data_IF_313965070771
#
_entry.id   IF_313965070771
#
_cell.length_a   1.000
_cell.length_b   1.000
_cell.length_c   1.000
_cell.angle_alpha   90.00
_cell.angle_beta   90.00
_cell.angle_gamma   90.00
#
_symmetry.space_group_name_H-M   'P 1'
#
loop_
_entity.id
_entity.type
_entity.pdbx_description
1 polymer ?
#
# COMPACT_ATOMS: atom_id res chain seq x y z
N UNK A 1 -19.11 4.32 -5.14
CA UNK A 1 -18.28 3.57 -5.83
C UNK A 1 -19.24 3.55 -7.02
N UNK A 2 -20.18 2.78 -6.83
CA UNK A 2 -20.68 2.28 -8.47
C UNK A 2 -20.86 3.32 -9.61
N UNK A 3 -21.36 4.34 -9.24
CA UNK A 3 -21.90 5.51 -9.95
C UNK A 3 -21.09 6.01 -11.02
N UNK A 4 -20.13 6.45 -10.13
CA UNK A 4 -18.69 6.92 -11.09
C UNK A 4 -17.86 6.18 -10.97
N UNK A 5 -17.42 5.00 -10.77
CA UNK A 5 -17.00 3.69 -11.01
C UNK A 5 -17.03 3.58 -12.26
N UNK A 6 -18.02 3.09 -13.21
CA UNK A 6 -18.15 2.82 -14.64
C UNK A 6 -17.69 4.00 -15.63
N UNK A 7 -18.04 5.28 -15.28
CA UNK A 7 -17.77 6.73 -16.17
C UNK A 7 -16.34 6.81 -15.98
N UNK A 8 -15.83 6.87 -14.59
CA UNK A 8 -14.43 6.89 -14.60
C UNK A 8 -13.32 5.57 -15.46
N UNK A 9 -14.15 4.52 -15.60
CA UNK A 9 -13.38 3.67 -16.36
C UNK A 9 -13.71 3.92 -17.88
N UNK A 10 -14.72 4.86 -18.30
CA UNK A 10 -15.00 4.52 -19.58
C UNK A 10 -13.89 6.35 -19.77
N UNK A 11 -13.21 6.73 -18.77
CA UNK A 11 -12.59 7.85 -19.04
C UNK A 11 -13.43 9.36 -18.86
N UNK A 12 -14.58 8.82 -18.07
CA UNK A 12 -15.49 10.44 -18.34
C UNK A 12 -15.10 11.11 -17.05
N UNK A 13 -14.60 12.15 -16.89
CA UNK A 13 -14.68 12.80 -15.59
C UNK A 13 -13.43 13.66 -15.02
N UNK A 14 -13.18 14.75 -15.16
CA UNK A 14 -11.93 15.54 -14.73
C UNK A 14 -12.03 15.79 -13.57
N UNK A 15 -12.99 16.17 -12.66
CA UNK A 15 -13.32 16.50 -11.26
C UNK A 15 -14.29 15.65 -10.55
N UNK A 16 -14.42 15.10 -9.25
CA UNK A 16 -15.48 14.33 -9.01
C UNK A 16 -15.61 14.96 -7.05
N UNK A 17 -16.89 15.20 -6.95
CA UNK A 17 -17.04 15.06 -5.44
C UNK A 17 -18.05 13.92 -4.71
N UNK A 18 -17.42 13.87 -3.78
CA UNK A 18 -18.36 12.59 -3.27
C UNK A 18 -19.49 13.08 -1.98
N UNK A 19 -20.71 12.65 -1.98
CA UNK A 19 -21.74 13.14 -0.97
C UNK A 19 -22.00 12.56 -0.26
N UNK A 20 -21.42 12.39 0.91
CA UNK A 20 -22.30 11.50 2.07
C UNK A 20 -22.97 12.58 3.61
N UNK A 21 -23.30 11.66 3.81
CA UNK A 21 -24.17 12.27 5.27
C UNK A 21 -23.36 12.09 6.18
N UNK A 22 -21.97 12.48 6.51
CA UNK A 22 -20.81 12.35 7.28
C UNK A 22 -20.17 13.72 7.08
N UNK A 23 -18.70 13.46 7.96
CA UNK A 23 -17.68 14.25 8.03
C UNK A 23 -17.28 14.61 6.73
N UNK A 24 -16.87 16.30 6.46
CA UNK A 24 -16.30 16.49 5.11
C UNK A 24 -15.01 15.59 4.64
N UNK A 25 -14.13 15.40 5.54
CA UNK A 25 -12.76 15.14 5.30
C UNK A 25 -13.32 13.17 4.88
N UNK A 26 -14.43 12.93 5.22
CA UNK A 26 -14.60 11.41 4.92
C UNK A 26 -14.82 11.21 3.17
N UNK A 27 -15.95 11.99 2.81
CA UNK A 27 -15.95 12.27 1.40
C UNK A 27 -14.55 12.70 0.59
N UNK A 28 -13.69 13.56 1.09
CA UNK A 28 -11.94 13.09 0.46
C UNK A 28 -11.70 11.68 0.66
N UNK A 29 -10.91 11.51 1.86
CA UNK A 29 -11.09 9.81 1.75
C UNK A 29 -11.46 9.09 0.31
N UNK A 30 -13.16 8.47 0.56
CA UNK A 30 -13.18 7.71 -0.37
C UNK A 30 -13.49 8.42 -1.40
N UNK A 31 -13.47 9.91 -2.29
CA UNK A 31 -12.46 9.84 -3.05
C UNK A 31 -11.70 9.68 -3.82
N UNK A 32 -10.50 9.51 -2.99
CA UNK A 32 -9.43 8.58 -3.21
C UNK A 32 -9.21 7.65 -3.15
N UNK A 33 -9.93 6.68 -2.46
CA UNK A 33 -10.04 5.38 -2.20
C UNK A 33 -10.62 4.39 -3.95
N UNK A 34 -11.79 5.40 -4.33
CA UNK A 34 -11.91 5.11 -5.88
C UNK A 34 -11.43 5.27 -6.77
N UNK A 35 -10.42 6.38 -6.63
CA UNK A 35 -9.15 6.62 -8.39
C UNK A 35 -8.03 5.63 -7.66
N UNK A 36 -7.62 5.20 -6.25
CA UNK A 36 -6.69 3.87 -6.53
C UNK A 36 -7.22 3.15 -7.18
N UNK A 37 -8.28 2.81 -6.28
CA UNK A 37 -8.78 1.22 -6.75
C UNK A 37 -8.59 0.94 -8.08
N UNK A 38 -8.99 2.06 -9.01
CA UNK A 38 -9.32 2.71 -10.40
C UNK A 38 -8.10 2.43 -11.29
N UNK A 39 -6.86 2.62 -10.12
CA UNK A 39 -5.26 3.15 -10.78
C UNK A 39 -5.16 4.59 -11.33
N UNK A 40 -6.23 5.16 -10.91
CA UNK A 40 -6.14 6.45 -12.01
C UNK A 40 -5.28 7.83 -11.37
N UNK A 41 -5.32 7.50 -9.29
CA UNK A 41 -4.97 8.88 -8.74
C UNK A 41 -4.52 7.78 -7.43
N UNK A 42 -3.02 7.78 -6.61
CA UNK A 42 -2.79 7.30 -5.27
C UNK A 42 -2.50 8.66 -4.69
N UNK A 43 -2.77 8.26 -3.27
CA UNK A 43 -2.20 9.09 -2.38
C UNK A 43 -1.90 8.69 -0.68
N UNK A 44 -0.38 8.10 -0.69
CA UNK A 44 -0.05 7.52 0.21
C UNK A 44 -0.16 5.51 -0.24
N UNK A 45 0.16 4.89 0.68
CA UNK A 45 0.31 3.65 0.34
C UNK A 45 -1.14 3.29 0.26
N UNK A 46 -0.39 2.42 -0.50
CA UNK A 46 -1.86 0.61 -1.55
C UNK A 46 -1.59 -0.31 -0.54
N UNK A 47 -2.60 -0.73 0.27
CA UNK A 47 -2.25 -1.91 1.27
C UNK A 47 -2.29 -3.02 0.46
N UNK A 48 -2.35 -4.16 0.16
CA UNK A 48 -3.04 -5.50 -0.94
C UNK A 48 -3.00 -6.64 0.15
N UNK A 49 -3.86 -7.34 0.91
CA UNK A 49 -3.59 -7.98 2.17
C UNK A 49 -4.82 -9.14 1.81
N UNK A 50 -4.23 -10.37 2.11
CA UNK A 50 -5.21 -11.16 1.41
C UNK A 50 -6.32 -11.80 2.67
N UNK A 51 -7.63 -11.85 2.66
CA UNK A 51 -8.35 -12.23 3.18
C UNK A 51 -8.42 -13.09 4.57
N UNK A 52 -8.43 -13.19 5.56
CA UNK A 52 -8.29 -13.96 6.80
C UNK A 52 -9.19 -15.15 6.62
N UNK A 53 -8.16 -15.99 6.27
CA UNK A 53 -7.89 -17.69 6.24
C UNK A 53 -7.78 -18.74 6.48
N UNK A 54 -7.75 -20.03 6.86
CA UNK A 54 -7.06 -20.90 7.91
C UNK A 54 -6.34 -21.13 8.19
N UNK A 55 -5.29 -20.56 6.69
CA UNK A 55 -4.27 -20.96 6.23
C UNK A 55 -2.97 -19.96 6.60
N UNK A 56 -3.70 -18.64 7.40
CA UNK A 56 -2.79 -17.31 7.81
C UNK A 56 -1.93 -18.10 9.10
N UNK A 57 -0.37 -18.02 8.93
CA UNK A 57 0.20 -17.54 9.57
C UNK A 57 0.51 -17.58 11.04
N UNK A 58 -0.07 -15.77 10.94
CA UNK A 58 -0.35 -14.33 11.72
C UNK A 58 -1.28 -13.70 10.92
N UNK A 59 -2.04 -13.23 12.07
CA UNK A 59 -3.36 -12.55 11.78
C UNK A 59 -3.17 -11.41 11.80
N UNK A 60 -3.74 -11.29 9.48
CA UNK A 60 -3.01 -10.38 9.08
C UNK A 60 -4.08 -8.83 9.82
N UNK A 61 -5.48 -9.18 9.99
CA UNK A 61 -6.44 -8.52 10.36
C UNK A 61 -5.75 -7.26 11.04
N UNK A 62 -4.82 -8.18 12.28
CA UNK A 62 -4.59 -6.98 13.16
C UNK A 62 -3.09 -6.27 12.97
N UNK A 63 -2.33 -7.24 12.02
CA UNK A 63 -1.41 -6.45 11.67
C UNK A 63 -1.59 -5.31 10.24
N UNK A 64 -2.73 -5.36 9.76
CA UNK A 64 -2.95 -4.92 8.92
C UNK A 64 -3.80 -3.13 9.65
N UNK A 65 -4.36 -3.43 10.60
CA UNK A 65 -5.26 -2.45 11.39
C UNK A 65 -3.82 -1.19 11.75
N UNK A 66 -2.82 -2.14 12.04
CA UNK A 66 -1.44 -1.60 12.88
C UNK A 66 -0.73 -0.76 11.91
N UNK A 67 -0.89 -1.16 10.86
CA UNK A 67 0.05 -0.50 9.81
C UNK A 67 -0.92 0.33 9.05
N UNK A 68 -1.76 0.19 8.91
CA UNK A 68 -2.92 1.50 8.22
C UNK A 68 -2.51 3.22 9.40
N UNK A 69 -2.93 2.12 11.12
CA UNK A 69 -2.99 3.52 11.82
C UNK A 69 -1.41 4.40 11.83
N UNK A 70 -0.19 3.58 11.77
CA UNK A 70 1.29 3.97 12.27
C UNK A 70 1.16 4.77 10.64
N UNK A 71 0.91 4.54 9.28
CA UNK A 71 1.42 5.15 8.05
C UNK A 71 0.30 6.22 7.69
N UNK A 72 -0.69 6.58 8.02
CA UNK A 72 -1.78 7.57 7.81
C UNK A 72 -1.29 8.21 7.40
N UNK A 73 0.50 8.97 7.92
CA UNK A 73 1.13 10.05 7.28
C UNK A 73 1.66 10.46 6.19
N UNK A 74 1.86 9.20 5.56
CA UNK A 74 2.94 9.05 4.36
C UNK A 74 1.67 9.17 3.26
N UNK A 75 2.31 10.20 2.33
CA UNK A 75 1.71 10.73 1.32
C UNK A 75 2.16 10.23 -0.17
N UNK A 76 3.50 9.96 -0.04
CA UNK A 76 4.40 9.06 -1.63
C UNK A 76 3.45 7.59 -1.69
N UNK A 77 3.25 7.62 -3.18
CA UNK A 77 2.63 6.48 -3.21
C UNK A 77 3.51 5.32 -3.62
N UNK A 78 3.00 4.06 -2.84
CA UNK A 78 3.46 2.50 -2.89
C UNK A 78 2.68 1.85 -2.73
N UNK A 79 2.73 0.45 -3.19
CA UNK A 79 2.30 -0.62 -3.00
C UNK A 79 3.00 -1.43 -1.93
N UNK A 80 1.98 -1.92 -0.91
CA UNK A 80 2.64 -2.62 0.32
C UNK A 80 1.43 -4.12 0.43
N UNK A 81 2.07 -5.14 -0.01
CA UNK A 81 1.21 -6.67 0.45
C UNK A 81 1.76 -7.37 1.47
N UNK A 82 0.72 -7.88 2.28
CA UNK A 82 0.85 -8.16 3.24
C UNK A 82 -0.25 -9.22 3.60
N UNK A 83 0.92 -10.79 2.89
CA UNK A 83 0.11 -12.23 3.10
C UNK A 83 -0.10 -12.81 4.13
N UNK A 84 -0.79 -13.29 4.76
CA UNK A 84 -0.41 -14.47 5.88
C UNK A 84 -0.35 -15.68 5.44
N UNK A 85 0.08 -16.00 4.46
CA UNK A 85 0.32 -17.49 4.13
C UNK A 85 1.07 -17.25 2.53
N UNK A 86 2.42 -18.92 2.67
CA UNK A 86 2.80 -19.08 1.27
C UNK A 86 2.11 -19.73 0.10
N UNK A 87 0.68 -19.16 0.22
CA UNK A 87 0.20 -20.60 -0.85
C UNK A 87 0.26 -18.78 -2.44
N UNK A 88 -0.86 -17.96 -2.26
CA UNK A 88 -0.48 -17.02 -2.95
C UNK A 88 0.20 -15.63 -2.58
N UNK A 89 1.49 -15.62 -1.57
CA UNK A 89 1.70 -14.77 -0.99
C UNK A 89 2.92 -14.50 -1.79
N UNK A 90 3.63 -15.62 -2.42
CA UNK A 90 4.79 -15.14 -3.32
C UNK A 90 4.19 -14.81 -4.56
N UNK A 91 3.24 -14.77 -5.29
CA UNK A 91 2.45 -14.14 -6.44
C UNK A 91 2.59 -12.53 -6.08
N UNK A 92 1.44 -12.72 -5.02
CA UNK A 92 0.99 -10.98 -4.65
C UNK A 92 2.04 -10.51 -4.23
N UNK A 93 3.04 -10.66 -3.19
CA UNK A 93 4.56 -10.24 -2.97
C UNK A 93 5.64 -9.32 -3.88
N UNK A 94 5.55 -10.11 -4.91
CA UNK A 94 6.23 -9.84 -6.28
C UNK A 94 5.87 -8.46 -6.70
N UNK A 95 4.47 -8.47 -6.92
CA UNK A 95 4.03 -7.23 -8.06
C UNK A 95 3.41 -5.68 -6.84
N UNK A 96 4.15 -6.15 -5.71
CA UNK A 96 4.18 -4.98 -4.75
C UNK A 96 5.79 -4.38 -4.59
N UNK A 97 5.88 -2.87 -4.51
CA UNK A 97 7.46 -2.74 -3.60
C UNK A 97 7.93 -3.21 -2.77
N UNK A 98 6.75 -3.44 -1.55
CA UNK A 98 7.06 -3.92 -0.58
C UNK A 98 6.35 -5.13 -0.59
N UNK A 99 6.47 -6.79 -0.15
CA UNK A 99 5.79 -7.69 0.02
C UNK A 99 6.03 -8.39 1.67
N UNK A 100 5.03 -8.98 2.11
CA UNK A 100 5.57 -9.89 3.28
C UNK A 100 4.41 -11.00 2.80
N UNK A 101 5.39 -12.41 2.99
CA UNK A 101 4.77 -13.49 2.96
C UNK A 101 5.07 -14.54 4.28
N UNK A 102 4.06 -14.79 4.92
CA UNK A 102 3.38 -15.31 6.19
C UNK A 102 4.34 -16.47 6.17
N UNK A 103 5.27 -16.98 7.05
CA UNK A 103 5.64 -18.55 7.21
C UNK A 103 6.09 -18.21 8.79
N UNK A 104 5.38 -19.27 9.33
CA UNK A 104 6.05 -19.42 10.94
C UNK A 104 7.30 -20.08 10.98
N UNK A 105 8.59 -20.38 12.03
CA UNK A 105 8.19 -18.64 12.83
C UNK A 105 9.04 -17.38 12.25
N UNK A 106 9.40 -17.62 10.56
CA UNK A 106 9.93 -16.26 10.21
C UNK A 106 9.18 -15.80 9.05
N UNK A 107 8.63 -15.21 8.68
CA UNK A 107 7.78 -14.54 7.38
C UNK A 107 9.33 -14.16 6.03
N UNK A 108 8.86 -13.89 5.13
CA UNK A 108 9.27 -14.22 3.92
C UNK A 108 9.41 -12.75 3.29
N UNK A 109 10.25 -11.63 3.44
CA UNK A 109 10.06 -10.22 2.47
C UNK A 109 10.41 -10.55 1.26
N UNK A 110 9.76 -9.37 0.43
CA UNK A 110 9.97 -9.18 -1.07
C UNK A 110 10.21 -7.40 -1.34
N UNK A 111 11.43 -7.26 -2.15
CA UNK A 111 11.68 -5.77 -2.55
C UNK A 111 11.47 -5.74 -3.96
N UNK A 112 10.81 -5.24 -4.28
CA UNK A 112 10.61 -4.98 -5.86
C UNK A 112 10.51 -6.45 -6.79
N UNK A 113 10.00 -6.74 -6.37
CA UNK A 113 9.77 -8.78 -6.77
C UNK A 113 11.32 -9.78 -6.72
N UNK A 114 11.72 -9.03 -5.45
CA UNK A 114 13.04 -9.96 -5.86
C UNK A 114 12.45 -10.32 -3.86
N UNK A 115 13.09 -11.86 -3.58
CA UNK A 115 13.74 -12.18 -1.57
C UNK A 115 14.66 -11.07 -1.37
N UNK A 116 14.35 -10.79 -0.29
CA UNK A 116 14.78 -9.94 0.27
C UNK A 116 15.78 -10.46 1.61
N UNK A 117 14.75 -10.78 2.80
CA UNK A 117 15.51 -11.76 3.66
C UNK A 117 14.24 -12.40 4.44
N UNK A 118 13.99 -12.83 5.71
CA UNK A 118 13.68 -13.26 6.65
C UNK A 118 13.09 -12.40 7.53
N UNK A 119 12.21 -11.94 7.96
CA UNK A 119 12.01 -11.23 9.46
C UNK A 119 10.95 -12.07 10.73
N UNK A 120 10.73 -11.72 11.93
CA UNK A 120 10.10 -12.77 13.02
C UNK A 120 8.78 -12.13 12.66
N UNK A 121 8.04 -13.41 12.94
CA UNK A 121 6.41 -13.10 12.45
C UNK A 121 5.72 -12.16 13.81
N UNK A 122 6.35 -12.55 15.05
CA UNK A 122 5.91 -11.32 15.80
C UNK A 122 6.71 -9.95 15.71
N UNK A 123 7.39 -9.34 14.93
CA UNK A 123 7.93 -8.32 14.53
C UNK A 123 7.62 -7.47 13.08
N UNK A 124 6.42 -7.90 12.61
CA UNK A 124 5.91 -7.80 11.38
C UNK A 124 5.30 -5.97 11.14
N UNK A 125 4.82 -5.94 12.26
CA UNK A 125 5.01 -3.85 12.29
C UNK A 125 5.73 -3.10 12.22
N UNK A 126 6.76 -3.66 13.21
CA UNK A 126 8.23 -2.54 12.88
C UNK A 126 8.96 -2.74 12.02
N UNK A 127 9.26 -4.09 11.30
CA UNK A 127 9.93 -4.50 10.28
C UNK A 127 9.26 -3.63 9.53
N UNK A 128 8.18 -4.08 9.05
CA UNK A 128 7.38 -3.45 7.53
C UNK A 128 6.99 -1.77 7.55
N UNK A 129 6.95 -1.18 8.53
CA UNK A 129 7.06 0.37 9.17
C UNK A 129 8.33 1.30 8.87
N UNK A 130 9.20 0.21 9.51
CA UNK A 130 10.91 1.17 9.10
C UNK A 130 10.99 0.36 7.38
N UNK A 131 10.76 -0.63 6.76
CA UNK A 131 11.05 -0.39 5.23
C UNK A 131 10.19 0.61 4.44
N UNK A 132 9.11 0.49 5.02
CA UNK A 132 8.56 1.82 4.18
C UNK A 132 8.61 2.95 4.08
N UNK A 133 9.11 3.48 5.38
CA UNK A 133 9.85 4.67 5.79
C UNK A 133 10.99 4.76 4.94
N UNK A 134 11.67 4.21 5.31
CA UNK A 134 13.14 4.10 4.31
C UNK A 134 13.00 4.27 2.63
N UNK A 135 11.83 3.37 2.32
CA UNK A 135 11.61 3.12 0.85
C UNK A 135 10.90 4.87 0.53
N UNK A 136 10.34 5.44 1.72
CA UNK A 136 9.63 7.01 0.91
C UNK A 136 10.61 8.27 0.90
N UNK A 137 12.04 7.59 2.21
CA UNK A 137 13.07 8.71 2.01
C UNK A 137 13.84 8.67 0.77
N UNK A 138 13.91 7.45 0.35
CA UNK A 138 14.71 7.12 -0.86
C UNK A 138 14.31 7.88 -2.11
N UNK A 139 12.54 7.76 -2.20
CA UNK A 139 11.88 8.35 -3.42
C UNK A 139 11.61 9.79 -3.26
N UNK A 140 11.92 10.25 -2.29
CA UNK A 140 11.97 11.96 -1.75
C UNK A 140 13.65 12.18 -2.02
N UNK A 141 14.34 11.95 -1.80
CA UNK A 141 15.94 12.28 -2.06
C UNK A 141 15.66 11.82 -3.49
N UNK A 142 15.55 10.96 -4.29
CA UNK A 142 15.65 10.60 -6.02
C UNK A 142 15.05 12.03 -6.41
N UNK A 143 13.40 12.23 -5.97
CA UNK A 143 12.98 13.51 -6.53
C UNK A 143 13.62 14.80 -6.50
N UNK A 144 14.32 15.20 -5.29
CA UNK A 144 14.85 16.05 -4.88
C UNK A 144 16.06 16.50 -5.89
N UNK A 145 17.01 15.11 -6.28
CA UNK A 145 18.03 15.34 -7.21
C UNK A 145 17.82 15.82 -8.50
N UNK A 146 16.70 15.29 -8.67
CA UNK A 146 15.69 15.23 -10.39
C UNK A 146 15.74 16.72 -10.49
N UNK A 147 14.80 17.36 -9.26
CA UNK A 147 14.90 18.91 -9.64
C UNK A 147 16.02 19.64 -9.63
N UNK A 148 16.50 19.38 -9.45
CA UNK A 148 18.31 20.11 -9.44
C UNK A 148 18.54 20.11 -10.86
N UNK A 149 18.78 18.51 -11.31
CA UNK A 149 19.47 18.20 -12.60
C UNK A 149 18.15 19.23 -13.63
N UNK A 150 16.98 19.22 -13.88
CA UNK A 150 16.13 20.13 -14.65
C UNK A 150 16.31 21.44 -14.49
N UNK A 151 16.81 21.96 -13.45
CA UNK A 151 17.03 23.67 -12.91
C UNK A 151 18.11 23.98 -13.62
N UNK A 152 18.91 23.15 -14.10
CA UNK A 152 20.21 23.84 -14.52
C UNK A 152 20.45 23.38 -16.21
N UNK A 153 19.31 22.77 -16.96
CA UNK A 153 19.19 23.04 -18.33
C UNK A 153 18.29 24.38 -18.85
#
# INVERSE_FOLDING_TARGET
AIALGGLLMEGIGDTMRISLAAEPEDEIKIGFDILKSLGLRSNGINFIACPSCSRQEFNVIKVMQMLEERLEDIRTPMDVSVIGCKVNGPGEAKEADIGVVGASPRSLVYRNGEKSHLIDTDQLVEEIESMVRDRVKAIEEAKSKEIIRTSFE
#
